data_IF_790455487269
#
_entry.id   IF_790455487269
#
_cell.length_a   1.000
_cell.length_b   1.000
_cell.length_c   1.000
_cell.angle_alpha   90.00
_cell.angle_beta   90.00
_cell.angle_gamma   90.00
#
_symmetry.space_group_name_H-M   'P 1'
#
loop_
_entity.id
_entity.type
_entity.pdbx_description
1 polymer ?
#
# COMPACT_ATOMS: atom_id res chain seq x y z
N UNK A 1 -32.00 10.08 -7.42
CA UNK A 1 -31.31 10.52 -5.99
C UNK A 1 -30.44 9.23 -5.98
N UNK A 2 -28.95 9.16 -6.41
CA UNK A 2 -28.28 7.64 -5.63
C UNK A 2 -27.95 8.32 -4.29
N UNK A 3 -28.86 5.84 -4.27
CA UNK A 3 -28.00 5.71 -2.84
C UNK A 3 -26.56 6.01 -2.43
N UNK A 4 -26.74 6.88 -1.40
CA UNK A 4 -24.58 7.13 -0.96
C UNK A 4 -24.82 5.86 -0.22
N UNK A 5 -23.98 4.83 -0.77
CA UNK A 5 -24.01 3.76 0.43
C UNK A 5 -22.59 4.47 0.89
N UNK A 6 -22.89 3.98 2.20
CA UNK A 6 -22.27 4.56 3.20
C UNK A 6 -20.68 3.25 3.29
N UNK A 7 -19.74 4.40 2.53
CA UNK A 7 -18.33 3.70 2.55
C UNK A 7 -17.86 4.34 4.23
N UNK A 8 -17.74 3.26 5.47
CA UNK A 8 -17.54 3.66 6.45
C UNK A 8 -15.89 3.70 6.76
N UNK A 9 -15.06 3.15 6.40
CA UNK A 9 -13.32 2.73 6.19
C UNK A 9 -12.98 2.49 4.45
N UNK A 10 -11.86 3.04 5.04
CA UNK A 10 -10.75 2.55 3.74
C UNK A 10 -11.13 2.02 2.48
N UNK A 11 -10.50 0.75 3.49
CA UNK A 11 -10.77 -0.67 2.54
C UNK A 11 -11.95 -0.59 1.96
N UNK A 12 -13.37 -0.24 1.97
CA UNK A 12 -14.70 -0.57 1.70
C UNK A 12 -14.83 -0.13 0.22
N UNK A 13 -13.59 0.97 -0.02
CA UNK A 13 -13.51 1.38 -1.81
C UNK A 13 -13.08 0.17 -2.20
N UNK A 14 -12.12 -0.61 -1.98
CA UNK A 14 -11.95 -1.59 -2.96
C UNK A 14 -13.03 -2.59 -2.74
N UNK A 15 -13.77 -3.03 -1.65
CA UNK A 15 -15.18 -4.00 -1.83
C UNK A 15 -16.32 -3.11 -2.56
N UNK A 16 -16.15 -2.08 -2.77
CA UNK A 16 -17.30 -1.66 -3.65
C UNK A 16 -17.20 -1.56 -5.02
N UNK A 17 -15.77 -1.64 -5.10
CA UNK A 17 -15.46 -1.18 -6.70
C UNK A 17 -15.40 -2.55 -7.24
N UNK A 18 -15.00 -3.90 -6.28
CA UNK A 18 -14.49 -5.45 -6.52
C UNK A 18 -16.04 -5.81 -6.81
N UNK A 19 -17.17 -5.43 -6.01
CA UNK A 19 -18.92 -5.33 -6.51
C UNK A 19 -19.10 -4.84 -7.13
N UNK A 20 -19.30 -3.61 -7.55
CA UNK A 20 -19.86 -3.61 -9.00
C UNK A 20 -19.22 -3.74 -10.22
N UNK A 21 -17.52 -3.88 -10.40
CA UNK A 21 -16.82 -4.62 -11.11
C UNK A 21 -16.04 -4.99 -11.22
N UNK A 22 -16.21 -6.58 -11.10
CA UNK A 22 -14.82 -7.39 -10.31
C UNK A 22 -13.67 -7.63 -11.18
N UNK A 23 -13.72 -7.67 -12.50
CA UNK A 23 -12.69 -8.04 -13.74
C UNK A 23 -12.27 -6.13 -14.00
N UNK A 24 -12.72 -5.16 -13.30
CA UNK A 24 -11.87 -3.82 -14.10
C UNK A 24 -10.54 -3.84 -13.01
N UNK A 25 -10.00 -3.54 -13.64
CA UNK A 25 -7.58 -3.27 -13.37
C UNK A 25 -8.27 -2.25 -12.42
N UNK A 26 -7.72 -2.26 -11.32
CA UNK A 26 -7.14 -1.79 -10.09
C UNK A 26 -6.23 -1.18 -10.31
N UNK A 27 -5.34 -2.48 -10.72
CA UNK A 27 -3.89 -2.28 -10.88
C UNK A 27 -3.03 -2.38 -11.69
N UNK A 28 -1.45 -1.87 -12.31
CA UNK A 28 -0.83 -2.40 -13.46
C UNK A 28 0.62 -2.23 -12.84
N UNK A 29 1.55 -3.43 -13.01
CA UNK A 29 2.58 -3.38 -12.83
C UNK A 29 3.28 -4.27 -13.68
N UNK A 30 4.36 -3.57 -14.15
CA UNK A 30 4.88 -4.29 -15.64
C UNK A 30 3.79 -5.25 -16.95
N UNK A 31 4.35 -6.20 -16.83
CA UNK A 31 3.39 -7.14 -17.16
C UNK A 31 2.45 -7.83 -16.56
N UNK A 32 2.04 -7.62 -15.45
CA UNK A 32 0.85 -7.87 -14.41
C UNK A 32 0.33 -6.96 -14.17
N UNK A 33 -1.31 -7.53 -13.68
CA UNK A 33 -2.01 -6.66 -13.47
C UNK A 33 -3.08 -7.35 -12.71
N UNK A 34 -3.70 -6.53 -11.42
CA UNK A 34 -4.72 -7.15 -10.55
C UNK A 34 -6.01 -6.36 -11.04
N UNK A 35 -7.08 -6.90 -10.74
CA UNK A 35 -8.23 -6.60 -11.11
C UNK A 35 -9.31 -6.01 -9.09
N UNK A 36 -10.09 -5.18 -9.82
CA UNK A 36 -10.54 -5.15 -8.18
C UNK A 36 -11.15 -6.26 -7.42
N UNK A 37 -11.59 -7.80 -8.36
CA UNK A 37 -11.73 -8.47 -7.80
C UNK A 37 -10.30 -9.04 -7.25
N UNK A 38 -9.74 -9.55 -7.76
CA UNK A 38 -8.41 -10.12 -7.51
C UNK A 38 -7.74 -9.61 -6.08
N UNK A 39 -7.49 -8.23 -6.15
CA UNK A 39 -6.77 -7.65 -5.26
C UNK A 39 -7.83 -7.44 -3.82
N UNK A 40 -9.38 -7.93 -3.95
CA UNK A 40 -10.06 -7.77 -2.50
C UNK A 40 -9.92 -9.30 -1.96
N UNK A 41 -9.73 -10.11 -2.79
CA UNK A 41 -9.68 -11.21 -2.74
C UNK A 41 -8.51 -11.86 -1.66
N UNK A 42 -7.49 -11.08 -2.65
CA UNK A 42 -5.95 -11.49 -2.02
C UNK A 42 -6.03 -10.75 -1.00
N UNK A 43 -6.27 -9.56 -0.71
CA UNK A 43 -6.39 -8.79 0.75
C UNK A 43 -7.12 -9.16 1.64
N UNK A 44 -7.81 -9.74 1.67
CA UNK A 44 -9.29 -10.97 2.39
C UNK A 44 -8.21 -12.10 2.61
N UNK A 45 -7.47 -12.81 1.95
CA UNK A 45 -6.88 -13.96 2.16
C UNK A 45 -5.82 -13.14 3.18
N UNK A 46 -4.59 -12.22 3.11
CA UNK A 46 -3.88 -11.65 4.00
C UNK A 46 -4.57 -11.37 5.34
N UNK A 47 -5.64 -10.77 4.86
CA UNK A 47 -6.74 -10.38 6.66
C UNK A 47 -6.77 -11.17 7.17
N UNK A 48 -7.39 -12.68 6.96
CA UNK A 48 -7.17 -13.40 7.47
C UNK A 48 -6.51 -15.02 8.27
N UNK A 49 -5.23 -14.27 7.15
CA UNK A 49 -3.89 -15.03 8.26
C UNK A 49 -3.37 -14.08 9.11
N UNK A 50 -3.52 -12.98 8.52
CA UNK A 50 -3.57 -11.93 9.99
C UNK A 50 -3.96 -12.16 11.26
N UNK A 51 -5.19 -12.10 11.33
CA UNK A 51 -6.28 -12.61 12.47
C UNK A 51 -5.62 -14.00 12.78
N UNK A 52 -5.92 -14.82 12.30
CA UNK A 52 -5.31 -16.39 12.22
C UNK A 52 -3.54 -16.23 13.22
N UNK A 53 -3.09 -15.41 12.92
CA UNK A 53 -1.61 -14.72 13.65
C UNK A 53 -1.96 -14.28 14.71
N UNK A 54 -2.79 -14.26 15.12
CA UNK A 54 -3.72 -13.08 16.81
C UNK A 54 -3.50 -11.62 16.38
N UNK A 55 -3.74 -11.08 15.05
CA UNK A 55 -3.09 -9.47 15.05
C UNK A 55 -4.96 -9.16 15.74
N UNK A 56 -4.85 -8.04 16.36
CA UNK A 56 -6.28 -7.35 16.86
C UNK A 56 -6.40 -5.89 16.35
N UNK A 57 -7.65 -5.73 16.30
CA UNK A 57 -8.05 -4.17 15.29
C UNK A 57 -6.81 -3.21 16.12
N UNK A 58 -6.43 -2.43 15.96
CA UNK A 58 -5.14 -1.16 16.00
C UNK A 58 -4.05 -1.70 16.09
N UNK A 59 -3.63 -2.47 15.83
CA UNK A 59 -2.24 -3.25 15.78
C UNK A 59 -1.42 -2.85 14.55
N UNK A 60 -0.18 -2.17 14.77
CA UNK A 60 0.70 -2.00 13.23
C UNK A 60 1.39 -2.77 13.16
N UNK A 61 1.25 -3.13 11.50
CA UNK A 61 1.84 -4.38 10.71
C UNK A 61 2.72 -2.92 9.28
N UNK A 62 3.68 -3.39 9.54
CA UNK A 62 5.43 -3.22 8.80
C UNK A 62 5.03 -3.41 7.15
N UNK A 63 5.07 -2.43 6.30
CA UNK A 63 5.23 -3.26 4.74
C UNK A 63 6.40 -2.33 4.12
N UNK A 64 7.03 -3.68 4.40
CA UNK A 64 8.45 -3.65 3.72
C UNK A 64 9.04 -4.16 2.19
N UNK A 65 9.01 -2.93 1.13
CA UNK A 65 8.57 -3.08 -0.07
C UNK A 65 9.16 -2.46 -0.92
N UNK A 66 10.03 -3.19 -1.82
CA UNK A 66 9.71 -1.90 -3.13
C UNK A 66 8.72 -1.92 -3.85
N UNK A 67 8.35 -0.93 -5.07
CA UNK A 67 7.01 -0.80 -5.94
C UNK A 67 6.91 -2.46 -6.15
N UNK A 68 5.57 -2.42 -6.09
CA UNK A 68 4.83 -3.40 -6.72
C UNK A 68 3.36 -3.61 -6.16
N UNK A 69 2.73 -5.33 -7.11
CA UNK A 69 1.33 -5.55 -6.42
C UNK A 69 0.84 -5.89 -4.81
N UNK A 70 1.80 -6.65 -4.52
CA UNK A 70 2.05 -6.99 -3.19
C UNK A 70 1.83 -5.88 -1.86
N UNK A 71 2.55 -4.70 -2.44
CA UNK A 71 2.52 -3.39 -1.21
C UNK A 71 0.58 -3.05 -1.60
N UNK A 72 0.02 -2.97 -1.98
CA UNK A 72 -1.56 -3.16 -2.83
C UNK A 72 -2.46 -4.22 -1.76
N UNK A 73 -2.25 -5.18 -2.11
CA UNK A 73 -2.17 -6.34 -1.09
C UNK A 73 -2.27 -6.13 0.28
N UNK A 74 -0.72 -5.78 0.50
CA UNK A 74 -0.29 -5.65 2.37
C UNK A 74 -1.26 -4.82 2.81
N UNK A 75 -1.76 -3.70 2.43
CA UNK A 75 -2.18 -2.32 2.74
C UNK A 75 -3.44 -2.55 2.76
N UNK A 76 -4.20 -3.04 1.71
CA UNK A 76 -5.53 -3.56 2.36
C UNK A 76 -5.98 -4.39 2.32
N UNK A 77 -5.41 -5.38 3.13
CA UNK A 77 -5.42 -6.73 3.82
C UNK A 77 -5.28 -6.75 5.05
N UNK A 78 -3.89 -5.51 5.65
CA UNK A 78 -3.83 -4.84 6.99
C UNK A 78 -4.83 -4.25 7.51
N UNK A 79 -5.61 -3.56 7.07
CA UNK A 79 -6.80 -2.24 6.81
C UNK A 79 -8.17 -3.28 7.20
N UNK A 80 -8.11 -5.00 6.13
CA UNK A 80 -9.09 -5.14 6.47
C UNK A 80 -9.84 -5.76 7.04
N UNK A 81 -8.18 -6.33 7.97
CA UNK A 81 -8.23 -7.33 9.21
C UNK A 81 -8.49 -6.16 11.01
N UNK A 82 -8.37 -4.95 10.16
CA UNK A 82 -8.75 -3.79 11.51
C UNK A 82 -7.20 -3.19 11.86
N UNK A 83 -6.49 -3.63 10.94
CA UNK A 83 -4.93 -3.04 11.96
C UNK A 83 -4.28 -1.97 10.91
N UNK A 84 -3.45 -1.41 11.65
CA UNK A 84 -3.16 0.04 11.12
C UNK A 84 -1.67 -0.48 10.50
N UNK A 85 -1.47 -0.24 8.97
CA UNK A 85 -0.40 -0.05 7.92
C UNK A 85 1.04 1.01 8.56
N UNK A 86 2.20 0.84 8.37
CA UNK A 86 2.93 1.59 8.59
C UNK A 86 3.97 1.08 7.53
N UNK A 87 3.84 1.93 6.52
CA UNK A 87 5.38 1.98 5.34
C UNK A 87 6.94 2.02 5.78
N UNK A 88 7.79 1.23 5.75
CA UNK A 88 8.64 1.39 6.26
C UNK A 88 9.78 1.73 4.37
N UNK A 89 10.32 2.67 4.23
CA UNK A 89 11.53 2.57 2.97
C UNK A 89 12.05 1.71 3.31
N UNK A 90 12.34 0.82 1.86
CA UNK A 90 13.30 0.34 1.32
C UNK A 90 14.46 0.47 0.94
N UNK A 91 15.04 1.57 1.24
CA UNK A 91 16.34 2.41 0.77
C UNK A 91 16.85 2.78 2.21
N UNK A 92 16.39 3.26 3.39
CA UNK A 92 16.20 3.25 4.69
C UNK A 92 17.87 2.50 5.00
N UNK A 93 18.38 3.03 6.16
CA UNK A 93 19.15 2.09 6.80
C UNK A 93 18.77 1.13 8.06
N UNK A 94 19.17 0.10 7.82
CA UNK A 94 18.30 -0.64 8.77
C UNK A 94 18.01 0.10 10.18
N UNK A 95 19.54 0.71 10.67
CA UNK A 95 18.57 1.59 12.06
C UNK A 95 17.46 1.88 12.02
N UNK A 96 17.11 2.74 10.87
CA UNK A 96 16.35 3.84 10.84
C UNK A 96 14.89 2.93 10.34
N UNK A 97 14.80 1.52 9.98
CA UNK A 97 13.99 0.94 9.91
C UNK A 97 13.57 -0.09 11.33
N UNK A 98 14.24 0.23 11.81
CA UNK A 98 14.11 -0.65 13.47
C UNK A 98 13.93 0.43 14.31
N UNK A 99 14.12 1.74 14.50
CA UNK A 99 13.93 2.84 14.87
C UNK A 99 12.14 2.84 15.13
N UNK A 100 11.40 3.14 13.33
CA UNK A 100 10.46 3.10 13.05
C UNK A 100 9.62 1.92 13.47
N UNK A 101 10.20 0.62 13.43
CA UNK A 101 9.79 -0.56 14.51
C UNK A 101 9.49 -0.83 15.75
N UNK A 102 10.32 -0.05 16.26
CA UNK A 102 9.67 0.09 17.86
C UNK A 102 8.85 1.18 18.28
N UNK A 103 9.24 2.26 17.65
CA UNK A 103 8.36 3.83 17.64
C UNK A 103 6.64 3.11 17.71
N UNK A 104 6.66 2.25 16.36
CA UNK A 104 5.07 2.22 16.44
C UNK A 104 4.56 0.55 16.96
N UNK A 105 5.81 0.29 17.47
CA UNK A 105 5.87 -1.53 17.91
C UNK A 105 4.74 -2.68 16.76
N UNK A 106 6.06 -2.36 16.04
CA UNK A 106 5.58 -3.16 15.04
C UNK A 106 6.11 -4.45 15.00
N UNK A 107 5.17 -5.78 15.02
CA UNK A 107 5.72 -7.06 15.67
C UNK A 107 5.66 -7.87 14.27
N UNK A 108 5.03 -7.62 13.22
CA UNK A 108 4.05 -8.68 12.22
C UNK A 108 4.57 -7.19 10.74
N UNK A 109 5.68 -8.13 10.21
CA UNK A 109 6.12 -7.00 8.55
C UNK A 109 5.10 -8.27 7.21
N UNK A 110 4.69 -7.24 6.66
CA UNK A 110 4.64 -7.94 4.99
C UNK A 110 6.07 -7.28 4.22
N UNK A 111 6.82 -8.62 3.37
CA UNK A 111 7.93 -7.83 2.73
C UNK A 111 7.72 -8.53 1.55
N UNK A 112 8.79 -8.82 1.04
CA UNK A 112 9.33 -9.03 -0.45
C UNK A 112 10.32 -10.11 -0.08
N UNK A 113 11.06 -10.87 -1.03
CA UNK A 113 12.44 -11.81 -0.31
C UNK A 113 13.64 -10.77 -1.07
N UNK A 114 13.58 -10.04 -1.43
CA UNK A 114 14.45 -9.26 -2.22
C UNK A 114 14.66 -7.84 -0.87
N UNK A 115 13.79 -7.72 0.40
CA UNK A 115 14.01 -6.88 1.98
C UNK A 115 14.18 -7.86 3.05
N UNK A 116 14.15 -9.55 2.94
CA UNK A 116 14.39 -10.03 4.18
C UNK A 116 15.26 -9.90 4.72
N UNK A 117 16.73 -9.67 3.94
CA UNK A 117 18.14 -9.75 4.69
C UNK A 117 17.71 -8.45 5.49
N UNK A 118 16.75 -7.03 5.41
CA UNK A 118 16.90 -6.05 6.35
C UNK A 118 16.33 -6.14 7.13
N UNK A 119 15.14 -7.21 7.24
CA UNK A 119 14.12 -7.14 8.01
C UNK A 119 15.11 -8.36 9.11
N UNK A 120 15.79 -9.01 8.21
CA UNK A 120 16.82 -10.13 9.40
C UNK A 120 17.53 -9.32 10.23
N UNK A 121 18.78 -8.25 9.68
CA UNK A 121 19.24 -7.33 10.38
C UNK A 121 18.65 -6.49 11.68
N UNK A 122 17.66 -6.08 11.26
CA UNK A 122 16.66 -5.40 12.59
C UNK A 122 16.25 -6.11 13.64
N UNK A 123 15.75 -7.63 13.23
CA UNK A 123 15.26 -8.78 14.59
C UNK A 123 16.71 -8.75 15.02
N UNK A 124 17.84 -9.26 14.70
CA UNK A 124 19.05 -9.01 15.35
C UNK A 124 19.67 -8.04 16.16
N UNK A 125 19.10 -6.86 15.91
CA UNK A 125 19.01 -5.50 16.56
C UNK A 125 18.53 -5.62 17.94
N UNK A 126 17.68 -6.71 18.23
CA UNK A 126 16.75 -6.78 19.54
C UNK A 126 15.62 -6.68 19.40
N UNK A 127 14.71 -6.35 18.01
CA UNK A 127 13.51 -5.71 17.85
C UNK A 127 12.45 -7.28 18.06
N UNK A 128 11.61 -7.55 18.82
CA UNK A 128 10.57 -8.11 19.03
C UNK A 128 9.57 -8.74 17.84
N UNK A 129 10.81 -8.97 16.71
CA UNK A 129 9.72 -9.30 15.33
C UNK A 129 8.73 -10.96 16.15
N UNK A 130 7.56 -10.65 15.60
CA UNK A 130 7.07 -12.21 15.74
C UNK A 130 6.47 -13.06 14.17
N UNK A 131 6.15 -12.29 13.36
CA UNK A 131 6.02 -12.76 11.74
C UNK A 131 6.32 -12.00 10.62
N UNK A 132 6.83 -12.91 9.62
CA UNK A 132 7.27 -12.15 8.18
C UNK A 132 6.72 -12.82 7.47
N UNK A 133 5.87 -12.03 6.58
CA UNK A 133 4.98 -12.47 5.31
C UNK A 133 5.21 -12.20 4.36
N UNK A 134 4.90 -13.03 3.17
CA UNK A 134 5.85 -12.94 1.72
C UNK A 134 7.30 -13.80 1.38
N UNK A 135 8.22 -13.40 2.48
CA UNK A 135 9.26 -14.62 2.03
C UNK A 135 8.87 -16.03 2.00
N UNK A 136 9.66 -16.71 1.47
CA UNK A 136 8.95 -18.13 1.06
C UNK A 136 9.52 -18.92 3.06
N UNK A 137 9.11 -20.32 2.74
CA UNK A 137 9.75 -20.97 3.97
C UNK A 137 11.34 -21.19 4.44
N UNK A 138 11.76 -20.16 5.40
CA UNK A 138 13.37 -20.08 6.25
C UNK A 138 13.17 -20.77 7.31
N UNK A 139 14.04 -22.12 7.83
CA UNK A 139 13.56 -22.96 8.78
C UNK A 139 15.37 -21.80 9.37
N UNK A 140 14.83 -21.89 10.96
CA UNK A 140 15.91 -21.03 11.92
C UNK A 140 16.12 -19.62 12.02
N UNK A 141 15.10 -19.33 11.28
CA UNK A 141 14.56 -17.63 12.50
C UNK A 141 14.38 -17.18 13.21
N UNK A 142 14.28 -16.46 14.15
CA UNK A 142 13.91 -16.02 15.32
C UNK A 142 12.84 -15.74 15.50
N UNK A 143 12.27 -15.67 14.17
CA UNK A 143 10.62 -15.28 14.28
C UNK A 143 9.85 -16.32 12.80
N UNK A 144 8.24 -16.41 13.01
CA UNK A 144 7.71 -17.31 11.75
C UNK A 144 7.54 -16.80 10.32
N UNK A 145 7.99 -17.61 9.33
CA UNK A 145 8.20 -17.02 8.16
C UNK A 145 6.49 -18.01 7.30
N UNK A 146 6.30 -16.74 6.71
CA UNK A 146 4.76 -16.68 6.13
C UNK A 146 4.31 -16.56 4.47
N UNK A 147 5.03 -17.60 3.84
CA UNK A 147 4.90 -17.24 2.10
C UNK A 147 3.27 -16.96 2.03
N UNK A 148 3.56 -16.34 0.53
CA UNK A 148 2.86 -15.89 -0.08
C UNK A 148 1.23 -17.26 -0.46
N UNK A 149 2.15 -18.46 -0.65
CA UNK A 149 1.31 -19.62 -1.13
C UNK A 149 0.61 -19.89 -0.19
N UNK A 150 1.09 -20.09 1.74
CA UNK A 150 0.32 -20.16 3.09
C UNK A 150 -0.28 -18.75 2.85
N UNK A 151 -0.02 -17.66 2.38
CA UNK A 151 -1.61 -16.54 2.91
C UNK A 151 -2.76 -17.32 1.53
N UNK A 152 -2.18 -17.27 0.40
CA UNK A 152 -3.54 -17.89 -0.75
C UNK A 152 -4.09 -18.93 -0.25
N UNK A 153 -3.85 -19.79 0.90
CA UNK A 153 -4.81 -21.10 1.68
C UNK A 153 -5.47 -20.79 2.10
N UNK A 154 -6.18 -19.35 3.18
CA UNK A 154 -6.87 -18.63 3.71
C UNK A 154 -8.16 -18.81 3.13
N UNK A 155 -9.23 -18.19 3.28
CA UNK A 155 -10.30 -17.19 2.90
C UNK A 155 -10.27 -16.18 2.01
N UNK A 156 -10.44 -16.10 1.19
CA UNK A 156 -10.28 -15.17 0.20
C UNK A 156 -11.73 -14.11 0.66
N UNK A 157 -12.44 -14.46 1.31
CA UNK A 157 -13.99 -13.86 2.10
C UNK A 157 -13.12 -12.33 3.15
N UNK A 158 -12.96 -11.45 3.03
CA UNK A 158 -13.01 -10.25 3.88
C UNK A 158 -13.63 -11.02 5.11
N UNK A 159 -12.36 -10.86 6.36
CA UNK A 159 -13.30 -11.21 7.69
C UNK A 159 -14.36 -9.62 8.08
N UNK A 160 -15.19 -9.93 9.09
CA UNK A 160 -15.82 -9.10 9.61
C UNK A 160 -15.19 -8.70 11.06
N UNK A 161 -15.09 -7.41 10.95
CA UNK A 161 -13.72 -7.10 12.05
C UNK A 161 -14.75 -5.83 12.55
N UNK A 162 -14.40 -5.63 14.20
CA UNK A 162 -14.96 -4.63 14.53
C UNK A 162 -14.46 -3.33 14.87
N UNK A 163 -14.66 -2.44 13.80
CA UNK A 163 -13.80 -1.16 13.67
C UNK A 163 -15.03 0.18 12.80
N UNK A 164 -14.59 1.41 13.72
CA UNK A 164 -14.92 2.18 12.96
C UNK A 164 -14.22 3.15 12.12
N UNK A 165 -14.90 4.74 12.16
CA UNK A 165 -13.90 5.77 10.25
C UNK A 165 -13.12 6.33 11.93
N UNK A 166 -13.08 6.40 13.08
CA UNK A 166 -12.45 7.03 13.92
C UNK A 166 -10.84 6.25 14.28
N UNK A 167 -11.30 4.96 13.69
CA UNK A 167 -10.17 3.97 14.33
C UNK A 167 -8.61 4.10 13.23
N UNK A 168 -7.39 4.17 13.21
CA UNK A 168 -6.40 4.29 12.91
C UNK A 168 -6.50 3.42 11.34
N UNK A 169 -6.00 3.83 10.61
CA UNK A 169 -5.44 3.05 9.22
C UNK A 169 -4.14 2.81 8.65
N UNK A 170 -3.53 4.04 8.78
CA UNK A 170 -2.02 4.06 8.80
C UNK A 170 -1.19 5.11 9.83
N UNK A 171 0.05 4.88 9.80
CA UNK A 171 0.66 5.86 10.37
C UNK A 171 1.74 6.00 8.95
N UNK A 172 2.39 7.29 9.20
CA UNK A 172 3.23 7.73 7.68
C UNK A 172 4.42 8.79 8.87
N UNK A 173 5.34 8.40 8.41
CA UNK A 173 6.93 8.89 9.24
C UNK A 173 7.73 10.05 8.35
N UNK A 174 7.44 10.92 9.04
CA UNK A 174 8.30 12.25 8.42
C UNK A 174 9.25 12.79 9.40
N UNK A 175 10.24 13.24 8.43
CA UNK A 175 11.80 13.79 9.45
C UNK A 175 11.37 14.68 10.28
N UNK A 176 11.20 14.33 11.37
CA UNK A 176 11.06 15.44 12.56
C UNK A 176 11.51 16.59 12.81
N UNK A 177 11.31 17.64 12.71
CA UNK A 177 12.62 19.12 12.79
C UNK A 177 13.23 19.21 14.11
N UNK A 178 13.55 18.02 14.74
CA UNK A 178 14.26 17.88 15.92
C UNK A 178 15.25 16.82 15.90
N UNK A 179 15.37 16.55 14.50
CA UNK A 179 16.32 15.25 14.10
C UNK A 179 15.69 13.91 14.42
N UNK A 180 14.41 13.76 14.98
CA UNK A 180 13.73 12.16 15.15
C UNK A 180 12.86 12.37 14.40
N UNK A 181 12.30 11.01 13.45
CA UNK A 181 11.57 10.84 12.83
C UNK A 181 9.72 10.80 13.78
N UNK A 182 8.91 11.30 13.28
CA UNK A 182 7.96 10.93 14.15
C UNK A 182 6.65 10.78 13.27
N UNK A 183 5.73 9.54 13.79
CA UNK A 183 4.49 8.98 13.19
C UNK A 183 3.24 9.72 12.99
N UNK A 184 2.83 9.74 11.70
CA UNK A 184 1.50 10.50 11.38
C UNK A 184 0.40 9.81 11.37
N UNK A 185 -0.47 9.70 12.59
CA UNK A 185 -1.83 8.89 12.44
C UNK A 185 -2.84 9.48 12.03
N UNK A 186 -3.33 8.47 11.03
CA UNK A 186 -4.58 8.65 10.44
C UNK A 186 -5.22 7.56 10.29
N UNK A 187 -6.96 8.27 10.71
CA UNK A 187 -7.77 8.02 10.92
C UNK A 187 -8.89 6.92 9.27
N UNK A 188 -9.34 6.56 9.24
CA UNK A 188 -10.22 5.58 8.32
C UNK A 188 -11.39 7.18 7.79
N UNK A 189 -11.74 7.61 8.25
CA UNK A 189 -12.52 8.70 7.98
C UNK A 189 -11.46 9.96 7.31
N UNK A 190 -10.38 10.09 7.93
CA UNK A 190 -9.56 11.19 7.68
C UNK A 190 -9.02 10.32 5.82
N UNK A 191 -8.66 9.51 6.03
CA UNK A 191 -8.14 9.17 4.84
C UNK A 191 -9.38 8.76 3.74
N UNK A 192 -10.35 8.55 4.08
CA UNK A 192 -11.64 8.30 2.91
C UNK A 192 -12.34 9.90 2.36
N UNK A 193 -12.02 10.54 3.36
CA UNK A 193 -12.69 12.39 2.50
C UNK A 193 -11.06 12.79 1.90
N UNK A 194 -9.89 12.76 2.15
CA UNK A 194 -9.13 12.76 1.21
C UNK A 194 -9.06 11.76 -0.17
N UNK A 195 -9.44 10.37 -0.16
CA UNK A 195 -9.99 9.74 -1.74
C UNK A 195 -10.70 10.43 -1.87
N UNK A 196 -12.06 10.89 -1.43
CA UNK A 196 -13.33 11.22 -1.82
C UNK A 196 -12.71 12.57 -3.00
N UNK A 197 -12.26 13.77 -2.14
CA UNK A 197 -11.92 15.38 -2.71
C UNK A 197 -10.82 14.76 -3.86
N UNK A 198 -9.98 14.12 -3.75
CA UNK A 198 -9.26 13.59 -4.71
C UNK A 198 -9.75 13.62 -6.11
N UNK A 199 -10.29 12.24 -6.00
CA UNK A 199 -11.47 11.60 -7.13
C UNK A 199 -12.65 12.78 -7.56
N UNK A 200 -13.07 13.55 -6.70
CA UNK A 200 -13.65 14.39 -7.13
C UNK A 200 -12.60 15.86 -7.86
N UNK A 201 -11.82 15.98 -7.54
CA UNK A 201 -10.59 16.94 -7.97
C UNK A 201 -10.46 16.71 -9.58
N UNK A 202 -10.18 15.91 -9.72
CA UNK A 202 -9.64 15.45 -10.79
C UNK A 202 -10.73 14.68 -11.49
N UNK A 203 -11.62 14.38 -11.17
CA UNK A 203 -13.05 13.94 -11.68
C UNK A 203 -12.82 12.78 -12.63
N UNK A 204 -12.14 12.18 -11.82
CA UNK A 204 -11.80 10.52 -12.04
C UNK A 204 -13.15 9.58 -12.30
N UNK A 205 -12.92 8.44 -13.09
CA UNK A 205 -14.05 7.37 -13.44
C UNK A 205 -13.15 6.36 -13.71
N UNK A 206 -14.06 5.07 -14.21
CA UNK A 206 -13.20 4.10 -14.26
C UNK A 206 -12.87 3.84 -15.60
N UNK A 207 -12.92 4.73 -16.84
CA UNK A 207 -11.71 5.01 -18.15
C UNK A 207 -10.48 6.05 -17.40
N UNK A 208 -10.25 6.30 -16.26
CA UNK A 208 -8.90 6.67 -16.17
C UNK A 208 -7.63 5.67 -15.90
N UNK A 209 -6.41 6.10 -16.05
CA UNK A 209 -5.54 5.26 -15.85
C UNK A 209 -4.05 6.75 -14.96
N UNK A 210 -4.29 6.13 -13.85
CA UNK A 210 -3.67 7.04 -13.33
C UNK A 210 -2.13 6.55 -12.61
N UNK A 211 -0.74 7.12 -11.95
CA UNK A 211 0.55 6.70 -11.92
C UNK A 211 0.66 6.68 -10.27
N UNK A 212 0.76 5.45 -9.78
CA UNK A 212 1.68 5.29 -8.56
C UNK A 212 3.14 5.82 -8.93
N UNK A 213 3.34 7.00 -8.98
CA UNK A 213 4.68 7.56 -8.73
C UNK A 213 5.61 8.00 -7.67
N UNK A 214 4.62 8.13 -6.38
CA UNK A 214 5.49 8.09 -5.29
C UNK A 214 6.10 7.00 -4.33
N UNK A 215 6.86 6.98 -3.69
CA UNK A 215 6.76 5.69 -3.09
C UNK A 215 5.85 5.53 -1.76
N UNK A 216 5.50 4.18 -1.21
CA UNK A 216 4.40 3.88 -0.19
C UNK A 216 4.83 5.05 1.44
N UNK A 217 6.16 5.05 1.71
CA UNK A 217 5.89 5.87 2.95
C UNK A 217 5.98 7.36 2.51
N UNK A 218 5.60 7.85 1.26
CA UNK A 218 5.28 8.99 1.11
C UNK A 218 3.61 9.28 1.10
N UNK A 219 3.14 10.15 1.72
CA UNK A 219 1.95 10.82 1.56
C UNK A 219 1.26 10.95 0.31
N UNK A 220 1.86 11.26 -0.53
CA UNK A 220 1.21 11.43 -2.22
C UNK A 220 0.98 10.00 -2.36
N UNK A 221 1.28 8.66 -2.03
CA UNK A 221 0.84 7.73 -2.43
C UNK A 221 -0.34 7.16 -1.84
N UNK A 222 -0.77 7.92 -0.64
CA UNK A 222 -2.48 7.79 -0.16
C UNK A 222 -3.40 8.34 -1.71
N UNK A 223 -3.41 8.79 -2.75
CA UNK A 223 -4.00 9.35 -3.54
C UNK A 223 -4.08 8.11 -4.57
N UNK A 224 -2.66 7.56 -4.96
CA UNK A 224 -2.79 6.45 -5.96
C UNK A 224 -3.35 5.24 -5.24
N UNK A 225 -3.40 4.64 -4.21
CA UNK A 225 -4.37 3.65 -3.45
C UNK A 225 -5.77 3.72 -2.91
N UNK A 226 -5.98 4.86 -3.04
CA UNK A 226 -7.34 5.33 -2.24
C UNK A 226 -8.41 6.23 -3.03
N UNK A 227 -7.56 7.31 -3.66
CA UNK A 227 -8.22 7.97 -4.57
C UNK A 227 -8.79 7.76 -5.88
N UNK A 228 -7.76 6.77 -6.53
CA UNK A 228 -8.19 6.19 -7.75
C UNK A 228 -9.14 5.13 -7.33
N UNK A 229 -9.10 4.23 -6.24
CA UNK A 229 -9.98 3.22 -6.41
C UNK A 229 -11.47 3.68 -5.86
N UNK A 230 -11.56 5.10 -5.08
CA UNK A 230 -12.59 5.26 -5.00
C UNK A 230 -13.39 5.56 -6.19
N UNK A 231 -12.99 5.94 -7.21
CA UNK A 231 -13.35 6.21 -9.00
C UNK A 231 -13.91 4.98 -9.66
N UNK A 232 -13.11 3.90 -9.13
CA UNK A 232 -12.73 2.63 -9.71
C UNK A 232 -12.25 2.54 -10.89
N UNK A 233 -11.33 3.79 -11.06
CA UNK A 233 -10.40 3.52 -12.17
C UNK A 233 -8.49 2.89 -12.24
N UNK A 234 -8.26 3.25 -12.47
CA UNK A 234 -6.93 1.95 -12.84
C UNK A 234 -5.35 2.64 -12.72
N UNK A 235 -4.52 2.37 -10.96
CA UNK A 235 -3.77 2.69 -11.18
C UNK A 235 -2.00 1.75 -11.47
N UNK A 236 -1.64 2.35 -12.30
CA UNK A 236 0.00 1.98 -12.85
C UNK A 236 1.03 2.36 -11.95
N UNK A 237 1.51 1.21 -11.69
CA UNK A 237 2.71 1.40 -10.31
C UNK A 237 3.75 1.67 -11.44
N UNK A 238 4.51 3.06 -10.96
CA UNK A 238 5.76 3.00 -11.67
C UNK A 238 6.84 2.35 -11.08
N UNK A 239 7.83 1.23 -11.78
CA UNK A 239 8.78 0.87 -11.58
C UNK A 239 9.70 1.73 -11.16
N UNK A 240 10.79 1.39 -10.17
CA UNK A 240 12.00 2.31 -9.79
C UNK A 240 12.83 2.90 -10.92
N UNK A 241 12.97 1.73 -12.09
CA UNK A 241 13.94 1.89 -13.18
C UNK A 241 13.44 3.07 -14.26
N UNK A 242 12.20 3.69 -13.76
CA UNK A 242 11.37 4.65 -14.49
C UNK A 242 11.69 5.67 -13.96
N UNK A 243 11.76 6.44 -12.97
CA UNK A 243 11.34 7.25 -12.27
C UNK A 243 12.82 7.91 -11.96
N UNK A 244 14.34 7.75 -12.63
CA UNK A 244 15.26 8.32 -12.68
C UNK A 244 15.64 8.79 -13.72
N UNK A 245 14.78 8.42 -14.95
CA UNK A 245 15.21 9.35 -16.15
C UNK A 245 14.09 9.58 -17.05
N UNK A 246 13.67 10.79 -17.36
CA UNK A 246 12.09 11.66 -17.50
C UNK A 246 11.89 10.73 -19.27
N UNK A 247 13.18 10.69 -20.19
CA UNK A 247 12.35 9.94 -21.30
C UNK A 247 11.67 8.81 -21.39
N UNK A 248 12.28 7.70 -19.95
CA UNK A 248 11.80 6.63 -19.78
C UNK A 248 10.62 6.61 -19.32
N UNK A 249 10.41 7.65 -18.61
CA UNK A 249 9.15 7.90 -17.54
C UNK A 249 7.93 8.04 -18.59
N UNK A 250 8.27 9.07 -19.34
CA UNK A 250 7.82 9.52 -20.29
C UNK A 250 7.08 8.54 -20.96
N UNK A 251 8.23 7.88 -21.97
CA UNK A 251 7.96 6.15 -22.54
C UNK A 251 6.89 5.69 -22.08
N UNK A 252 7.19 5.74 -20.46
CA UNK A 252 6.03 4.93 -20.14
C UNK A 252 4.29 5.13 -19.74
N UNK A 253 4.57 6.64 -19.85
CA UNK A 253 3.05 7.19 -19.35
C UNK A 253 2.47 7.06 -21.06
N UNK A 254 3.02 7.11 -21.94
CA UNK A 254 2.54 7.03 -23.35
C UNK A 254 1.90 5.58 -23.82
N UNK A 255 3.07 4.44 -23.21
CA UNK A 255 2.84 3.12 -23.27
C UNK A 255 1.20 2.86 -22.49
N UNK A 256 1.05 3.11 -21.07
CA UNK A 256 0.01 2.89 -20.36
C UNK A 256 -1.25 3.85 -20.70
N UNK A 257 -1.01 4.70 -21.83
CA UNK A 257 -2.06 5.44 -22.09
C UNK A 257 -2.94 6.52 -20.79
N UNK A 258 -1.74 7.12 -19.96
CA UNK A 258 -2.03 8.22 -18.89
C UNK A 258 -3.10 8.62 -19.25
N UNK A 259 -4.34 8.78 -18.25
CA UNK A 259 -5.13 10.43 -18.02
C UNK A 259 -4.89 11.29 -17.26
N UNK A 260 -4.48 10.63 -16.35
CA UNK A 260 -4.08 11.71 -15.34
C UNK A 260 -2.45 11.38 -14.83
N UNK A 261 -1.51 12.42 -14.62
CA UNK A 261 0.09 12.65 -14.08
C UNK A 261 0.05 13.68 -12.88
N UNK A 262 0.05 13.35 -11.94
CA UNK A 262 0.64 14.31 -10.68
C UNK A 262 1.72 14.18 -10.17
N UNK A 263 2.86 14.74 -9.80
CA UNK A 263 3.89 14.23 -9.47
C UNK A 263 4.47 15.70 -8.87
N UNK A 264 5.95 15.67 -7.78
CA UNK A 264 6.74 16.68 -7.17
C UNK A 264 7.37 17.65 -8.79
N UNK A 265 6.87 19.19 -8.09
CA UNK A 265 7.54 19.44 -9.04
C UNK A 265 9.09 19.94 -9.85
N UNK A 266 9.69 19.19 -9.56
CA UNK A 266 11.05 18.29 -10.17
C UNK A 266 10.92 17.72 -11.59
N UNK A 267 9.96 16.54 -11.20
CA UNK A 267 9.94 15.83 -11.87
C UNK A 267 8.60 16.25 -13.43
N UNK A 268 7.95 17.20 -12.51
CA UNK A 268 7.42 17.93 -14.02
C UNK A 268 8.31 18.83 -14.65
N UNK A 269 9.28 19.44 -13.80
CA UNK A 269 9.90 20.29 -14.82
C UNK A 269 10.94 19.55 -15.58
N UNK A 270 11.08 17.86 -15.67
CA UNK A 270 11.95 16.91 -16.11
C UNK A 270 11.81 16.87 -17.40
N UNK A 271 9.91 16.39 -17.01
CA UNK A 271 9.03 15.49 -18.18
C UNK A 271 9.02 17.22 -19.37
N UNK A 272 9.69 17.98 -18.97
CA UNK A 272 8.43 19.40 -20.08
C UNK A 272 10.22 19.94 -20.62
N UNK A 273 10.99 19.22 -20.87
CA UNK A 273 12.13 19.54 -21.46
C UNK A 273 11.76 18.92 -22.75
N UNK A 274 11.90 20.21 -23.71
CA UNK A 274 12.15 19.66 -25.03
C UNK A 274 12.29 18.07 -25.84
N UNK A 275 11.57 17.58 -26.00
CA UNK A 275 12.19 16.17 -26.85
C UNK A 275 11.98 15.37 -25.66
N UNK A 276 10.92 15.33 -24.66
CA UNK A 276 11.06 14.07 -23.59
C UNK A 276 9.07 13.82 -24.12
N UNK A 277 8.14 14.63 -23.68
CA UNK A 277 7.17 14.95 -23.77
C UNK A 277 6.30 15.31 -25.32
#
# INVERSE_FOLDING_TARGET
MAHRRMIYQLPHLVREAAWKAPDQIALRFKSESLSYGDLYERAGALANALLADGLQPGDRVGILGKKGLENAVALYGIMLAGGVYVPLDPFAPPARTGFVMRDSDIRRVVTSASQAETVQAVAESGLELETLYGPGEEDGLPYRSVSWAEVASFSTDAPVVSTTEQDLCYILYTSGSTGTPKGIMHTHRSALAWAEVTADTYRLGTTDVVTNYAPLHFDLSTLDYFGVAAAGATTVIIPEEHTKFAASLAGLLEAEQLTVFYTVPMALIQLGQPGIL
#
